data_IF_968659278622
#
_entry.id   IF_968659278622
#
_cell.length_a   1.000
_cell.length_b   1.000
_cell.length_c   1.000
_cell.angle_alpha   90.00
_cell.angle_beta   90.00
_cell.angle_gamma   90.00
#
_symmetry.space_group_name_H-M   'P 1'
#
loop_
_entity.id
_entity.type
_entity.pdbx_description
1 polymer ?
#
# COMPACT_ATOMS: atom_id res chain seq x y z
N UNK A 1 2.78 -9.78 23.99
CA UNK A 1 1.38 -9.83 24.47
C UNK A 1 0.16 -10.67 23.14
N UNK A 2 -0.68 -11.27 23.42
CA UNK A 2 -1.27 -11.08 22.00
C UNK A 2 -2.02 -9.84 21.41
N UNK A 3 -2.02 -9.93 20.63
CA UNK A 3 -2.22 -8.37 19.40
C UNK A 3 -3.70 -8.83 19.42
N UNK A 4 -4.60 -7.75 19.98
CA UNK A 4 -5.86 -7.67 19.76
C UNK A 4 -6.43 -6.82 18.97
N UNK A 5 -6.80 -7.55 17.53
CA UNK A 5 -7.35 -7.01 16.35
C UNK A 5 -8.88 -6.02 16.32
N UNK A 6 -9.08 -6.41 17.45
CA UNK A 6 -10.67 -6.11 17.40
C UNK A 6 -10.54 -4.27 18.07
N UNK A 7 -9.30 -4.63 19.13
CA UNK A 7 -9.02 -3.01 19.87
C UNK A 7 -8.50 -2.38 19.04
N UNK A 8 -7.53 -2.79 18.06
CA UNK A 8 -6.75 -2.11 16.82
C UNK A 8 -7.90 -1.39 16.40
N UNK A 9 -8.95 -2.01 15.66
CA UNK A 9 -10.52 -1.61 14.72
C UNK A 9 -10.55 -0.56 15.38
N UNK A 10 -11.20 -0.82 17.08
CA UNK A 10 -11.39 0.47 17.42
C UNK A 10 -10.95 1.75 17.87
N UNK A 11 -9.63 1.71 18.08
CA UNK A 11 -8.98 2.47 17.76
C UNK A 11 -8.61 3.32 17.08
N UNK A 12 -8.84 2.74 15.44
CA UNK A 12 -8.81 3.04 14.25
C UNK A 12 -10.14 3.57 13.69
N UNK A 13 -11.18 3.51 14.49
CA UNK A 13 -12.23 4.14 13.94
C UNK A 13 -12.80 5.20 15.04
N UNK A 14 -12.05 5.38 16.22
CA UNK A 14 -12.06 6.27 17.26
C UNK A 14 -11.17 7.50 16.80
N UNK A 15 -10.14 7.47 16.39
CA UNK A 15 -8.56 8.00 14.93
C UNK A 15 -9.69 9.09 14.48
N UNK A 16 -10.29 8.31 13.23
CA UNK A 16 -11.02 8.76 12.18
C UNK A 16 -12.27 9.71 12.37
N UNK A 17 -13.12 9.57 13.86
CA UNK A 17 -14.38 9.97 14.36
C UNK A 17 -13.65 11.47 15.19
N UNK A 18 -12.41 11.15 15.92
CA UNK A 18 -11.74 12.33 16.92
C UNK A 18 -11.04 13.28 15.76
N UNK A 19 -10.71 13.13 14.80
CA UNK A 19 -10.09 14.15 13.69
C UNK A 19 -10.73 14.28 12.36
N UNK A 20 -11.91 14.39 12.46
CA UNK A 20 -12.47 14.26 11.08
C UNK A 20 -11.69 15.55 10.13
N UNK A 21 -11.48 16.76 10.54
CA UNK A 21 -10.87 17.59 9.86
C UNK A 21 -9.47 16.48 8.97
N UNK A 22 -8.35 15.98 9.49
CA UNK A 22 -7.60 15.44 8.77
C UNK A 22 -8.19 14.50 7.88
N UNK A 23 -8.78 13.41 8.36
CA UNK A 23 -9.89 12.25 7.60
C UNK A 23 -10.07 13.02 6.66
N UNK A 24 -10.94 14.06 6.24
CA UNK A 24 -11.80 14.49 5.11
C UNK A 24 -10.38 15.22 4.40
N UNK A 25 -9.36 15.90 4.77
CA UNK A 25 -8.83 16.75 3.84
C UNK A 25 -7.72 15.61 3.22
N UNK A 26 -7.59 14.03 3.86
CA UNK A 26 -6.69 13.02 3.20
C UNK A 26 -7.74 12.36 2.11
N UNK A 27 -9.35 11.96 2.71
CA UNK A 27 -10.00 11.05 2.05
C UNK A 27 -10.27 12.68 0.33
N UNK A 28 -10.01 13.44 0.37
CA UNK A 28 -9.99 14.23 -0.48
C UNK A 28 -9.13 14.66 -1.40
N UNK A 29 -7.98 14.51 -0.83
CA UNK A 29 -6.63 14.15 -1.68
C UNK A 29 -6.32 12.67 -1.91
N UNK A 30 -6.71 12.23 -1.47
CA UNK A 30 -6.58 10.56 -2.61
C UNK A 30 -7.15 10.29 -3.16
N UNK A 31 -8.53 11.02 -2.71
CA UNK A 31 -9.74 10.96 -4.35
C UNK A 31 -9.55 11.89 -5.43
N UNK A 32 -9.09 12.92 -5.30
CA UNK A 32 -8.44 13.71 -6.27
C UNK A 32 -7.18 12.99 -7.10
N UNK A 33 -6.82 12.57 -6.33
CA UNK A 33 -5.16 11.69 -6.93
C UNK A 33 -5.61 10.41 -7.63
N UNK A 34 -6.68 9.55 -7.13
CA UNK A 34 -7.44 8.43 -7.83
C UNK A 34 -7.60 8.57 -9.09
N UNK A 35 -8.69 9.99 -8.83
CA UNK A 35 -9.24 10.54 -10.55
C UNK A 35 -8.35 11.01 -11.17
N UNK A 36 -7.58 11.99 -10.86
CA UNK A 36 -6.14 12.29 -12.03
C UNK A 36 -5.36 10.88 -12.45
N UNK A 37 -5.10 10.11 -11.73
CA UNK A 37 -4.02 8.76 -12.61
C UNK A 37 -5.35 8.13 -13.06
N UNK A 38 -6.63 7.60 -12.71
CA UNK A 38 -7.62 7.15 -13.74
C UNK A 38 -8.22 8.41 -15.20
N UNK A 39 -7.57 9.60 -15.12
CA UNK A 39 -7.07 9.78 -16.13
C UNK A 39 -6.35 10.13 -17.43
N UNK A 40 -5.39 9.92 -16.66
CA UNK A 40 -4.28 9.61 -17.18
C UNK A 40 -3.68 8.24 -17.99
N UNK A 41 -4.70 7.19 -17.02
CA UNK A 41 -4.48 6.00 -17.27
C UNK A 41 -5.89 4.97 -17.74
N UNK A 42 -5.89 4.73 -18.84
CA UNK A 42 -7.40 4.58 -19.54
C UNK A 42 -7.42 2.87 -18.81
N UNK A 43 -8.54 3.22 -17.95
CA UNK A 43 -9.40 2.08 -17.32
C UNK A 43 -8.96 0.53 -17.31
N UNK A 44 -9.10 0.45 -19.16
CA UNK A 44 -9.36 -0.61 -19.74
C UNK A 44 -7.93 -1.71 -19.59
N UNK A 45 -6.63 -1.19 -19.23
CA UNK A 45 -5.27 -1.59 -19.39
C UNK A 45 -5.19 -2.88 -17.67
N UNK A 46 -6.23 -2.84 -16.51
CA UNK A 46 -5.56 -3.60 -15.93
C UNK A 46 -7.05 -4.80 -15.32
N UNK A 47 -8.05 -4.31 -15.93
CA UNK A 47 -9.26 -5.73 -15.47
C UNK A 47 -9.53 -6.22 -17.12
N UNK A 48 -9.35 -5.88 -18.45
CA UNK A 48 -9.40 -6.82 -19.37
C UNK A 48 -8.02 -7.14 -19.92
N UNK A 49 -7.17 -7.42 -19.04
CA UNK A 49 -6.26 -7.80 -19.41
C UNK A 49 -6.52 -9.58 -18.32
N UNK A 50 -7.17 -9.72 -17.69
CA UNK A 50 -7.85 -10.78 -16.97
C UNK A 50 -9.16 -11.12 -18.09
N UNK A 51 -10.26 -10.33 -18.62
CA UNK A 51 -10.95 -11.11 -19.76
C UNK A 51 -9.76 -11.20 -21.10
N UNK A 52 -9.27 -12.12 -21.22
CA UNK A 52 -8.82 -12.46 -22.75
C UNK A 52 -9.75 -11.70 -23.87
N UNK A 53 -9.42 -10.42 -23.59
CA UNK A 53 -10.06 -9.62 -25.01
C UNK A 53 -8.64 -9.59 -25.86
N UNK A 54 -9.03 -9.91 -27.35
CA UNK A 54 -8.04 -9.26 -28.26
C UNK A 54 -7.81 -7.64 -28.74
N UNK A 55 -7.21 -6.92 -27.41
CA UNK A 55 -7.05 -6.10 -27.55
C UNK A 55 -5.36 -5.93 -27.34
N UNK A 56 -4.80 -6.44 -27.42
CA UNK A 56 -3.32 -7.08 -27.66
C UNK A 56 -2.26 -6.62 -28.67
N UNK A 57 -2.92 -5.79 -29.57
CA UNK A 57 -2.19 -5.42 -30.58
C UNK A 57 -1.75 -3.61 -31.01
N UNK A 58 -2.00 -3.05 -29.88
CA UNK A 58 -1.39 -1.66 -29.93
C UNK A 58 -0.79 -0.79 -29.01
N UNK A 59 -0.78 -1.29 -27.41
CA UNK A 59 0.07 -0.40 -26.67
C UNK A 59 1.06 -1.28 -26.00
N UNK A 60 2.65 -0.45 -26.94
CA UNK A 60 3.90 -0.68 -26.08
C UNK A 60 3.61 -1.08 -24.44
N UNK A 61 4.50 -1.93 -24.26
CA UNK A 61 5.02 -2.38 -22.95
C UNK A 61 5.37 -0.80 -22.10
N UNK A 62 6.06 -0.31 -22.85
CA UNK A 62 6.52 1.42 -22.47
C UNK A 62 5.36 2.41 -22.42
N UNK A 63 4.35 2.44 -22.95
CA UNK A 63 3.00 2.85 -22.78
C UNK A 63 1.93 2.67 -21.83
N UNK A 64 2.58 1.40 -21.12
CA UNK A 64 1.58 1.31 -19.77
C UNK A 64 2.23 1.04 -18.68
N UNK A 65 3.98 1.25 -18.92
CA UNK A 65 5.01 0.98 -18.17
C UNK A 65 5.29 2.38 -17.12
N UNK A 66 5.08 3.79 -18.36
CA UNK A 66 5.43 4.99 -17.45
C UNK A 66 4.50 5.56 -16.91
N UNK A 67 2.99 5.47 -16.80
CA UNK A 67 2.24 5.71 -16.38
C UNK A 67 1.98 4.87 -14.80
N UNK A 68 1.93 3.48 -14.88
CA UNK A 68 2.33 2.93 -13.81
C UNK A 68 3.23 2.85 -12.75
N UNK A 69 4.72 3.23 -13.45
CA UNK A 69 5.62 3.88 -12.57
C UNK A 69 5.45 4.96 -11.65
N UNK A 70 4.53 6.08 -12.71
CA UNK A 70 3.95 7.35 -11.91
C UNK A 70 3.04 7.16 -11.29
N UNK A 71 2.26 6.69 -11.04
CA UNK A 71 1.50 6.42 -10.24
C UNK A 71 1.85 5.24 -8.93
N UNK A 72 2.82 4.30 -9.01
CA UNK A 72 3.73 3.88 -7.78
C UNK A 72 4.28 5.03 -7.27
N UNK A 73 5.00 5.70 -7.48
CA UNK A 73 5.73 7.17 -6.90
C UNK A 73 4.64 8.18 -6.03
N UNK A 74 3.37 8.59 -7.21
CA UNK A 74 2.41 8.91 -6.64
C UNK A 74 2.16 8.49 -5.11
N UNK A 75 1.66 7.27 -5.20
CA UNK A 75 1.02 6.37 -4.01
C UNK A 75 1.92 6.81 -3.02
N UNK A 76 3.62 5.97 -3.30
CA UNK A 76 4.35 6.19 -1.89
C UNK A 76 4.37 7.05 -1.20
N UNK A 77 4.97 8.45 -1.87
CA UNK A 77 4.45 10.15 -1.39
C UNK A 77 3.71 10.26 -0.71
N UNK A 78 1.99 9.80 -1.25
CA UNK A 78 1.26 10.49 -0.27
C UNK A 78 1.53 9.19 0.76
N UNK A 79 1.68 7.81 0.98
CA UNK A 79 1.25 6.80 2.22
C UNK A 79 2.41 7.78 2.94
N UNK A 80 3.54 8.00 2.03
CA UNK A 80 4.62 8.87 3.50
C UNK A 80 4.22 9.76 4.00
N UNK A 81 3.70 10.87 3.74
CA UNK A 81 2.82 11.83 3.89
C UNK A 81 1.86 11.47 5.21
N UNK A 82 0.96 10.73 4.65
CA UNK A 82 -0.29 10.48 5.37
C UNK A 82 0.47 9.81 7.30
N UNK A 83 1.74 8.70 6.60
CA UNK A 83 2.23 8.09 8.26
C UNK A 83 3.07 9.43 9.09
N UNK A 84 2.99 10.48 8.16
CA UNK A 84 4.25 11.77 9.37
C UNK A 84 2.76 12.38 9.63
N UNK A 85 2.12 12.66 9.48
CA UNK A 85 0.82 13.28 9.54
C UNK A 85 -0.21 12.82 10.81
N UNK A 86 0.07 11.17 10.60
CA UNK A 86 -0.27 10.60 11.52
C UNK A 86 0.39 10.35 12.80
N UNK A 87 2.06 10.31 12.59
CA UNK A 87 2.75 10.51 13.85
C UNK A 87 2.82 12.11 14.61
N UNK A 88 2.73 12.72 13.89
CA UNK A 88 2.20 14.29 14.38
C UNK A 88 1.39 14.66 14.95
N UNK A 89 -0.16 13.93 14.54
CA UNK A 89 -1.01 13.69 15.23
C UNK A 89 -0.78 13.09 16.49
N UNK A 90 -0.74 12.15 16.72
CA UNK A 90 -0.11 11.22 18.12
C UNK A 90 0.92 12.02 19.18
N UNK A 91 1.80 12.64 18.51
CA UNK A 91 2.89 13.34 19.16
C UNK A 91 2.15 15.04 19.50
N UNK A 92 0.93 15.28 19.04
CA UNK A 92 0.42 16.32 19.22
C UNK A 92 0.83 17.59 18.42
N UNK A 93 2.05 17.62 17.93
CA UNK A 93 2.54 18.46 17.05
C UNK A 93 1.83 19.08 15.79
N UNK A 94 0.38 18.61 15.47
CA UNK A 94 -0.39 18.29 14.59
C UNK A 94 -0.91 19.64 13.71
N UNK A 95 -0.23 20.39 12.73
CA UNK A 95 -1.11 22.01 12.41
C UNK A 95 -1.97 21.87 10.97
N UNK A 96 -0.89 21.16 9.88
CA UNK A 96 -1.63 21.32 8.76
C UNK A 96 -1.39 20.23 8.12
N UNK A 97 -2.03 19.73 7.28
CA UNK A 97 -2.22 18.25 6.44
C UNK A 97 -0.76 18.51 5.64
N UNK A 98 -0.02 19.77 4.86
CA UNK A 98 1.13 20.36 4.14
C UNK A 98 2.31 20.33 4.82
N UNK A 99 2.12 20.70 6.45
CA UNK A 99 3.77 20.78 7.25
C UNK A 99 4.40 19.43 7.22
N UNK A 100 4.22 18.35 6.65
CA UNK A 100 5.03 17.45 6.93
C UNK A 100 5.38 17.08 5.37
N UNK A 101 4.87 17.52 4.40
CA UNK A 101 5.15 17.66 2.78
C UNK A 101 6.99 17.52 2.88
N UNK A 102 8.09 18.57 3.23
CA UNK A 102 9.00 18.78 3.02
C UNK A 102 9.49 17.55 3.57
N UNK A 103 9.59 17.11 4.83
CA UNK A 103 10.10 15.87 5.82
C UNK A 103 9.43 14.80 4.53
N UNK A 104 7.96 14.70 4.08
CA UNK A 104 7.92 13.67 3.20
C UNK A 104 8.60 13.47 2.04
N UNK A 105 9.51 14.22 1.43
CA UNK A 105 10.04 14.60 0.16
C UNK A 105 11.50 14.06 0.94
N UNK A 106 12.07 14.95 1.51
CA UNK A 106 13.28 14.57 2.19
C UNK A 106 13.50 12.94 2.61
N UNK A 107 12.57 12.06 2.82
CA UNK A 107 12.52 10.83 2.86
C UNK A 107 11.75 9.81 1.91
N UNK A 108 11.67 10.44 0.74
CA UNK A 108 10.81 10.06 -0.47
C UNK A 108 11.64 8.55 -0.92
N UNK A 109 12.84 9.55 -1.63
CA UNK A 109 13.79 8.04 -2.11
C UNK A 109 14.16 7.18 -1.42
N UNK A 110 14.26 7.33 0.54
CA UNK A 110 14.55 6.08 1.09
C UNK A 110 13.11 5.40 1.19
N UNK A 111 11.93 5.45 1.12
CA UNK A 111 10.37 4.77 1.19
C UNK A 111 10.89 4.33 -0.03
N UNK A 112 10.55 4.88 -1.42
CA UNK A 112 10.75 4.41 -2.82
C UNK A 112 11.49 3.10 -2.34
N UNK A 113 13.50 3.13 -2.08
CA UNK A 113 14.29 1.80 -2.55
C UNK A 113 13.58 0.85 -1.13
N UNK A 114 13.07 1.70 -0.04
CA UNK A 114 12.03 0.16 1.58
C UNK A 114 11.32 -0.55 0.63
N UNK A 115 10.24 0.51 -0.60
CA UNK A 115 9.07 -0.27 -1.09
C UNK A 115 9.32 -1.62 -2.19
N UNK A 116 10.67 -0.90 -3.02
CA UNK A 116 11.32 -1.81 -3.95
C UNK A 116 11.87 -3.37 -3.50
N UNK A 117 12.56 -3.08 -2.08
CA UNK A 117 13.16 -4.12 -1.74
C UNK A 117 11.95 -5.30 -0.87
N UNK A 118 10.89 -4.48 -0.58
CA UNK A 118 10.03 -5.11 -0.17
C UNK A 118 8.97 -6.00 -0.84
N UNK A 119 8.51 -5.48 -2.22
CA UNK A 119 8.47 -5.93 -3.84
C UNK A 119 8.63 -6.00 -4.31
N UNK A 120 10.08 -6.50 -4.52
CA UNK A 120 10.43 -6.62 -5.57
C UNK A 120 10.54 -8.76 -5.28
N UNK A 121 10.87 -9.54 -4.04
CA UNK A 121 10.43 -10.59 -4.21
C UNK A 121 9.67 -11.51 -4.54
N UNK A 122 8.82 -10.79 -4.28
CA UNK A 122 7.06 -11.30 -5.17
C UNK A 122 7.11 -11.08 -7.03
N UNK A 123 7.63 -9.68 -7.38
CA UNK A 123 7.11 -9.49 -8.60
C UNK A 123 8.07 -10.50 -9.46
N UNK A 124 9.56 -11.34 -8.76
CA UNK A 124 10.60 -11.58 -9.44
C UNK A 124 9.42 -13.14 -9.59
N UNK A 125 8.49 -13.62 -8.44
CA UNK A 125 7.97 -14.67 -8.73
C UNK A 125 6.76 -14.66 -9.68
N UNK A 126 6.10 -13.38 -9.68
CA UNK A 126 5.12 -13.53 -10.66
C UNK A 126 5.27 -13.23 -11.88
N UNK A 127 6.75 -12.34 -12.05
CA UNK A 127 7.45 -12.70 -13.61
C UNK A 127 7.64 -14.10 -14.27
N UNK A 128 7.76 -14.80 -13.17
CA UNK A 128 8.50 -16.42 -13.42
C UNK A 128 7.59 -17.51 -14.44
N UNK A 129 5.76 -16.68 -13.45
CA UNK A 129 4.74 -17.82 -13.75
C UNK A 129 3.95 -17.19 -14.71
N UNK A 130 3.98 -15.41 -15.64
CA UNK A 130 3.98 -15.01 -16.54
C UNK A 130 4.59 -14.73 -17.83
N UNK A 131 5.43 -15.20 -17.99
CA UNK A 131 6.26 -15.25 -19.04
C UNK A 131 7.15 -16.91 -19.40
N UNK A 132 6.12 -17.38 -19.92
CA UNK A 132 6.60 -18.66 -20.26
C UNK A 132 8.20 -18.99 -21.03
N UNK A 133 8.13 -17.79 -21.39
CA UNK A 133 9.26 -17.80 -22.69
C UNK A 133 10.75 -17.99 -21.84
N UNK A 134 10.62 -17.96 -20.67
CA UNK A 134 11.72 -18.13 -20.01
C UNK A 134 12.24 -19.73 -19.84
N UNK A 135 11.57 -20.69 -20.81
CA UNK A 135 12.07 -22.35 -20.90
C UNK A 135 10.91 -23.05 -19.98
N UNK A 136 10.91 -24.14 -20.55
CA UNK A 136 10.21 -25.36 -19.76
C UNK A 136 10.02 -25.80 -18.62
N UNK A 137 11.23 -25.74 -17.78
CA UNK A 137 11.04 -25.51 -16.65
C UNK A 137 10.53 -24.21 -15.64
N UNK A 138 10.17 -23.37 -16.13
CA UNK A 138 9.52 -21.56 -15.22
C UNK A 138 8.40 -22.12 -14.81
N UNK A 139 7.41 -23.06 -15.16
CA UNK A 139 6.41 -23.34 -14.63
C UNK A 139 6.92 -23.70 -12.29
N UNK A 140 7.51 -24.83 -12.83
CA UNK A 140 8.36 -25.25 -11.59
C UNK A 140 8.99 -24.93 -10.38
N UNK A 141 9.93 -23.93 -11.35
CA UNK A 141 10.83 -23.01 -10.04
C UNK A 141 9.68 -21.80 -10.05
N UNK A 142 8.96 -21.63 -10.45
CA UNK A 142 8.09 -20.11 -10.13
C UNK A 142 7.43 -20.51 -8.85
N UNK A 143 6.47 -21.69 -8.54
CA UNK A 143 5.89 -21.88 -6.96
C UNK A 143 7.22 -21.95 -5.93
N UNK A 144 8.59 -22.16 -5.22
CA UNK A 144 8.82 -22.11 -4.82
C UNK A 144 9.68 -20.34 -4.51
N UNK A 145 9.78 -19.99 -5.87
CA UNK A 145 10.62 -18.38 -5.59
C UNK A 145 9.25 -18.02 -5.57
N UNK A 146 8.04 -17.71 -5.56
CA UNK A 146 6.52 -17.02 -5.54
C UNK A 146 6.36 -17.63 -3.59
N UNK A 147 6.87 -18.37 -2.96
CA UNK A 147 6.41 -18.37 -1.55
C UNK A 147 7.26 -17.83 -1.08
N UNK A 148 8.80 -18.15 -1.13
CA UNK A 148 10.03 -16.88 -0.88
C UNK A 148 10.01 -15.69 -0.54
N UNK A 149 9.09 -15.32 -2.12
CA UNK A 149 8.67 -14.09 -2.10
C UNK A 149 7.71 -13.34 -0.88
N UNK A 150 6.70 -14.34 -0.70
CA UNK A 150 5.80 -14.18 0.13
C UNK A 150 5.98 -13.74 1.21
N UNK A 151 6.66 -14.89 1.90
CA UNK A 151 7.38 -14.96 3.40
C UNK A 151 8.57 -13.40 3.33
N UNK A 152 9.41 -13.15 2.46
CA UNK A 152 9.92 -11.65 2.55
C UNK A 152 9.03 -10.75 2.55
N UNK A 153 8.32 -10.45 1.95
CA UNK A 153 6.88 -9.77 1.99
C UNK A 153 6.36 -9.49 3.32
N UNK A 154 5.96 -10.32 3.66
CA UNK A 154 5.05 -10.30 4.74
C UNK A 154 6.03 -10.00 6.19
N UNK A 155 7.37 -10.51 5.93
CA UNK A 155 8.24 -10.09 6.74
C UNK A 155 8.85 -8.64 7.07
N UNK A 156 8.91 -8.44 5.58
CA UNK A 156 8.99 -6.78 5.36
C UNK A 156 7.94 -5.70 5.25
N UNK A 157 7.00 -6.39 5.41
CA UNK A 157 5.38 -5.26 5.64
C UNK A 157 5.54 -4.15 6.08
N UNK A 158 5.91 -3.68 7.57
CA UNK A 158 6.42 -2.92 8.46
C UNK A 158 7.48 -2.18 8.28
N UNK A 159 8.07 -2.79 7.32
CA UNK A 159 9.44 -1.84 7.12
C UNK A 159 9.52 -0.25 6.72
N UNK A 160 8.86 0.07 6.38
CA UNK A 160 8.14 1.86 6.21
C UNK A 160 8.00 2.30 7.06
N UNK A 161 6.72 1.66 7.98
CA UNK A 161 6.55 1.91 9.55
C UNK A 161 7.42 2.04 10.14
N UNK A 162 8.39 1.48 10.26
CA UNK A 162 9.70 1.31 11.11
C UNK A 162 10.95 2.36 10.92
N UNK A 163 11.03 2.27 9.56
CA UNK A 163 11.78 3.55 9.08
C UNK A 163 11.41 4.94 9.44
N UNK A 164 9.64 5.29 9.33
CA UNK A 164 9.02 6.88 9.56
C UNK A 164 8.87 6.91 10.92
N UNK A 165 8.68 6.14 11.32
CA UNK A 165 8.26 5.94 13.05
C UNK A 165 9.61 6.07 14.17
N UNK A 166 10.39 4.94 13.90
CA UNK A 166 11.72 5.02 14.80
C UNK A 166 12.19 5.98 14.76
N UNK A 167 13.01 6.85 16.22
CA UNK A 167 14.18 7.88 16.46
C UNK A 167 15.15 7.41 17.54
N UNK A 168 16.05 7.45 17.10
CA UNK A 168 17.12 8.03 16.16
C UNK A 168 16.45 7.27 14.72
N UNK A 169 16.45 7.68 13.70
CA UNK A 169 16.60 6.87 12.05
C UNK A 169 17.45 6.27 12.08
N UNK A 170 17.23 5.02 12.04
CA UNK A 170 18.40 4.15 11.82
C UNK A 170 18.76 4.01 10.07
N UNK A 171 20.26 3.68 9.55
CA UNK A 171 20.25 3.30 8.19
C UNK A 171 19.27 2.76 7.34
N UNK A 172 18.96 2.44 6.03
CA UNK A 172 18.11 1.36 5.86
C UNK A 172 18.36 0.19 5.79
N UNK A 173 19.26 -0.14 5.82
CA UNK A 173 20.30 -2.17 6.05
C UNK A 173 19.75 -2.34 7.45
N UNK A 174 19.83 -0.99 8.70
CA UNK A 174 19.53 -1.37 9.99
C UNK A 174 18.09 -1.51 10.10
N UNK A 175 17.62 -0.98 9.31
CA UNK A 175 15.72 -0.70 9.60
C UNK A 175 15.44 -2.16 8.96
N UNK A 176 15.88 -2.54 7.98
CA UNK A 176 15.89 -4.05 7.49
C UNK A 176 15.59 -5.32 8.22
N UNK A 177 17.15 -5.34 9.13
CA UNK A 177 17.68 -6.29 10.27
C UNK A 177 16.71 -5.65 11.16
N UNK A 178 16.20 -4.55 11.63
CA UNK A 178 15.36 -4.86 12.46
C UNK A 178 14.09 -5.25 12.28
N UNK A 179 13.71 -4.82 11.43
CA UNK A 179 12.30 -5.32 11.04
C UNK A 179 12.02 -6.71 10.91
N UNK A 180 13.26 -7.30 9.87
CA UNK A 180 13.49 -8.76 10.41
C UNK A 180 12.99 -9.61 11.47
N UNK A 181 13.90 -9.36 12.41
CA UNK A 181 13.97 -9.29 13.72
C UNK A 181 12.53 -8.93 14.67
N UNK A 182 12.07 -8.18 13.83
CA UNK A 182 10.69 -7.66 14.89
C UNK A 182 9.60 -8.86 14.37
N UNK A 183 10.28 -9.33 13.19
CA UNK A 183 9.55 -10.41 13.23
C UNK A 183 9.73 -12.24 14.13
N UNK A 184 10.65 -12.40 14.44
CA UNK A 184 10.56 -13.70 15.06
C UNK A 184 9.94 -13.65 16.26
N UNK A 185 9.20 -14.78 16.27
CA UNK A 185 8.10 -15.31 16.92
C UNK A 185 6.58 -14.62 17.19
N UNK A 186 6.91 -14.13 16.44
CA UNK A 186 5.19 -13.25 15.97
C UNK A 186 5.03 -12.89 14.59
N UNK A 187 5.19 -14.12 14.03
CA UNK A 187 4.74 -14.32 12.51
C UNK A 187 3.45 -14.30 12.19
N UNK A 188 2.65 -14.85 13.42
CA UNK A 188 1.12 -15.27 12.89
C UNK A 188 0.26 -14.21 12.89
N UNK A 189 0.87 -12.90 13.94
CA UNK A 189 -0.02 -11.43 13.57
C UNK A 189 0.35 -10.93 12.30
N UNK A 190 1.56 -10.74 11.83
CA UNK A 190 2.04 -10.31 10.51
C UNK A 190 1.34 -10.78 9.36
N UNK A 191 0.65 -12.04 9.41
CA UNK A 191 0.29 -12.92 8.31
C UNK A 191 -1.65 -12.25 8.39
N UNK A 192 -1.98 -12.19 10.07
CA UNK A 192 -3.20 -11.74 9.67
C UNK A 192 -3.34 -10.62 9.41
N UNK A 193 -2.16 -9.69 10.29
CA UNK A 193 -2.40 -8.23 9.52
C UNK A 193 -1.87 -8.03 7.87
N UNK A 194 -1.37 -8.37 7.32
CA UNK A 194 -0.88 -8.54 5.46
C UNK A 194 -2.33 -9.05 5.20
N UNK A 195 -3.02 -10.21 5.38
CA UNK A 195 -4.45 -10.51 4.73
C UNK A 195 -5.20 -9.13 4.91
N UNK A 196 -5.46 -9.11 6.11
CA UNK A 196 -6.44 -7.91 6.27
C UNK A 196 -6.10 -6.44 5.65
N UNK A 197 -5.21 -6.06 5.60
CA UNK A 197 -4.46 -4.89 4.87
C UNK A 197 -4.59 -5.30 2.99
N UNK A 198 -4.13 -6.33 2.76
CA UNK A 198 -4.49 -6.80 1.26
C UNK A 198 -5.52 -7.49 0.68
N UNK A 199 -6.19 -7.82 1.70
CA UNK A 199 -7.65 -8.65 1.01
C UNK A 199 -8.22 -7.75 1.34
N UNK A 200 -9.20 -7.00 2.37
CA UNK A 200 -10.55 -6.01 2.75
C UNK A 200 -10.11 -4.85 1.88
N UNK A 201 -9.13 -4.28 1.45
CA UNK A 201 -9.24 -3.13 0.21
C UNK A 201 -9.49 -3.63 -0.74
N UNK A 202 -9.01 -4.58 -1.59
CA UNK A 202 -9.32 -5.71 -2.55
C UNK A 202 -10.59 -5.91 -2.83
N UNK A 203 -11.05 -6.51 -1.94
CA UNK A 203 -12.58 -7.11 -1.37
C UNK A 203 -13.46 -6.23 -1.64
N UNK A 204 -13.25 -5.16 -1.04
CA UNK A 204 -14.06 -3.83 -0.90
C UNK A 204 -14.25 -3.06 -2.12
N UNK A 205 -13.14 -2.69 -2.73
CA UNK A 205 -13.19 -2.16 -4.28
C UNK A 205 -13.42 -3.25 -5.12
N UNK A 206 -13.98 -4.26 -5.18
CA UNK A 206 -14.18 -5.20 -5.98
C UNK A 206 -16.07 -4.65 -6.13
N UNK A 207 -16.34 -4.81 -4.76
CA UNK A 207 -17.46 -4.14 -4.53
C UNK A 207 -18.23 -2.74 -4.67
N UNK A 208 -17.51 -1.81 -4.65
CA UNK A 208 -17.62 -0.45 -4.99
C UNK A 208 -17.07 -0.62 -6.31
N UNK A 209 -16.64 -0.97 -7.17
CA UNK A 209 -16.31 -0.72 -8.34
C UNK A 209 -17.95 -1.45 -9.18
N UNK A 210 -18.59 -2.02 -8.75
CA UNK A 210 -20.15 -2.00 -8.97
C UNK A 210 -20.95 -1.06 -9.26
N UNK A 211 -20.60 -0.22 -8.34
CA UNK A 211 -21.29 1.42 -8.37
C UNK A 211 -20.87 2.19 -9.86
N UNK A 212 -19.50 1.85 -10.36
CA UNK A 212 -19.37 2.54 -11.50
C UNK A 212 -20.14 2.20 -12.93
N UNK A 213 -21.66 1.10 -12.60
CA UNK A 213 -22.48 0.82 -13.56
C UNK A 213 -23.25 2.48 -13.63
N UNK A 214 -23.79 2.88 -12.04
CA UNK A 214 -24.67 4.25 -11.96
C UNK A 214 -24.03 5.20 -12.59
N UNK A 215 -23.57 5.40 -13.51
CA UNK A 215 -22.58 6.41 -14.09
C UNK A 215 -21.43 7.66 -13.78
N UNK A 216 -21.56 8.47 -13.79
CA UNK A 216 -20.40 9.42 -13.61
C UNK A 216 -20.55 9.97 -12.09
N UNK A 217 -21.25 9.86 -11.55
CA UNK A 217 -21.55 10.26 -9.76
C UNK A 217 -21.16 9.00 -9.26
N UNK A 218 -21.40 7.97 -9.88
CA UNK A 218 -21.33 5.96 -9.39
C UNK A 218 -19.60 6.00 -9.15
N UNK A 219 -18.98 6.77 -10.24
CA UNK A 219 -17.05 6.78 -10.76
C UNK A 219 -17.16 7.55 -9.54
N UNK A 220 -17.13 8.78 -9.32
CA UNK A 220 -16.78 9.86 -8.19
C UNK A 220 -17.16 8.26 -6.67
N UNK A 221 -18.40 8.38 -6.52
CA UNK A 221 -18.49 8.15 -4.96
C UNK A 221 -17.42 6.62 -5.05
N UNK A 222 -17.48 5.73 -5.78
CA UNK A 222 -16.51 4.62 -5.51
C UNK A 222 -15.43 4.84 -5.36
N UNK A 223 -14.17 6.15 -6.20
CA UNK A 223 -12.98 6.67 -5.50
C UNK A 223 -13.07 7.33 -4.57
N UNK A 224 -14.15 8.06 -3.95
CA UNK A 224 -14.22 8.76 -2.73
C UNK A 224 -14.18 7.27 -1.51
N UNK A 225 -14.51 5.66 -1.70
CA UNK A 225 -15.12 5.25 -0.74
C UNK A 225 -13.39 4.38 -0.71
N UNK A 226 -12.87 4.11 -1.85
CA UNK A 226 -11.75 3.85 -2.07
C UNK A 226 -10.24 4.20 -1.22
N UNK A 227 -10.66 5.65 -1.70
CA UNK A 227 -9.93 6.79 -0.83
C UNK A 227 -10.00 6.64 0.67
N UNK A 228 -11.00 6.58 1.42
CA UNK A 228 -11.72 5.98 2.82
C UNK A 228 -11.04 5.09 3.32
N UNK A 229 -11.64 3.58 2.46
CA UNK A 229 -10.76 2.53 2.84
C UNK A 229 -9.11 2.49 3.28
N UNK A 230 -8.71 2.92 1.74
CA UNK A 230 -6.98 3.02 2.11
C UNK A 230 -6.66 3.91 2.98
N UNK A 231 -7.08 5.08 3.79
CA UNK A 231 -6.92 5.85 4.61
C UNK A 231 -6.49 4.90 5.84
N UNK A 232 -8.09 4.41 6.39
CA UNK A 232 -8.87 3.63 7.26
C UNK A 232 -7.49 3.00 7.78
N UNK A 233 -6.85 1.87 5.65
CA UNK A 233 -6.03 1.22 6.64
C UNK A 233 -4.82 1.95 6.83
N UNK A 234 -4.58 2.75 6.37
CA UNK A 234 -2.96 3.00 6.71
C UNK A 234 -3.01 3.73 8.24
N UNK A 235 -4.15 4.23 9.00
CA UNK A 235 -4.36 4.65 9.81
C UNK A 235 -4.19 3.23 10.84
N UNK A 236 -4.89 1.84 10.38
CA UNK A 236 -4.58 0.71 11.20
C UNK A 236 -3.35 0.24 10.91
N UNK A 237 -2.49 0.24 10.17
CA UNK A 237 -1.23 0.10 9.62
C UNK A 237 -0.23 0.66 10.66
N UNK A 238 -0.72 2.08 10.98
CA UNK A 238 0.11 2.54 12.18
C UNK A 238 0.15 2.03 13.28
N UNK A 239 -1.20 2.17 13.64
CA UNK A 239 -1.62 1.69 14.61
C UNK A 239 -1.19 0.24 15.12
N UNK A 240 -1.38 -0.62 14.28
CA UNK A 240 -0.75 -1.92 14.44
C UNK A 240 0.61 -2.13 14.67
N UNK A 241 1.18 -1.49 13.45
CA UNK A 241 3.02 -1.26 14.17
C UNK A 241 3.60 -0.81 15.53
N UNK A 242 2.70 0.07 16.21
CA UNK A 242 3.23 0.86 17.26
C UNK A 242 2.32 -1.02 18.36
N UNK A 243 1.57 -1.11 18.31
CA UNK A 243 1.48 -3.11 19.26
C UNK A 243 2.35 -3.31 18.69
N UNK A 244 2.32 -4.07 17.88
CA UNK A 244 3.67 -4.77 17.28
C UNK A 244 4.80 -4.77 17.85
N UNK A 245 4.94 -3.82 17.75
CA UNK A 245 6.73 -2.83 18.80
C UNK A 245 6.50 -3.53 20.20
N UNK A 246 5.69 -3.29 20.96
CA UNK A 246 5.32 -3.59 22.00
C UNK A 246 5.51 -5.00 22.67
#
# INVERSE_FOLDING_TARGET
MPINFQSLFQDTWNFVRNRAQFTLSAVVLLAALQLGISLIIPRSTFLEAAEGSAIHEQMSAIDLLIPSMLSMLVIVFVNVLLILNIKSINNGDYRTFLHNAASAFSLFLQAILLTVVQVFPISLGLAFALFPTLGDSAPLLAMPVMLMGLFVFIKLNLVIYAYLIEEPRKTLGATLKFTWGLSYGRMLPLIMFTAIIYFIPTALSSVVGAFSAFGTFGVILAQALNAFVNLVMVIFSFRFYQSYRQ
#
